data_IF_971420149660
#
_entry.id   IF_971420149660
#
_cell.length_a   1.000
_cell.length_b   1.000
_cell.length_c   1.000
_cell.angle_alpha   90.00
_cell.angle_beta   90.00
_cell.angle_gamma   90.00
#
_symmetry.space_group_name_H-M   'P 1'
#
loop_
_entity.id
_entity.type
_entity.pdbx_description
1 polymer ?
#
# COMPACT_ATOMS: atom_id res chain seq x y z
N UNK A 1 -9.56 7.25 2.40
CA UNK A 1 -9.52 8.40 2.03
C UNK A 1 -8.48 9.49 1.91
N UNK A 2 -7.34 9.81 2.83
CA UNK A 2 -6.85 10.99 3.09
C UNK A 2 -5.52 10.87 2.10
N UNK A 3 -4.79 9.49 1.34
CA UNK A 3 -4.06 8.68 0.19
C UNK A 3 -4.46 9.52 -0.77
N UNK A 4 -5.58 9.38 -1.52
CA UNK A 4 -6.01 9.77 -2.92
C UNK A 4 -6.29 11.31 -2.55
N UNK A 5 -6.85 11.70 -1.72
CA UNK A 5 -6.99 13.35 -1.81
C UNK A 5 -5.65 14.17 -1.71
N UNK A 6 -4.26 13.27 -0.69
CA UNK A 6 -3.13 14.04 -1.38
C UNK A 6 -2.73 13.80 -2.63
N UNK A 7 -2.87 12.26 -3.30
CA UNK A 7 -2.60 12.41 -5.03
C UNK A 7 -3.69 13.54 -5.69
N UNK A 8 -4.35 13.87 -5.34
CA UNK A 8 -5.43 15.00 -6.08
C UNK A 8 -4.43 15.87 -5.95
N UNK A 9 -3.91 16.22 -4.95
CA UNK A 9 -3.62 17.96 -4.19
C UNK A 9 -1.84 17.93 -5.05
N UNK A 10 -1.55 16.70 -5.20
CA UNK A 10 -0.21 16.60 -5.57
C UNK A 10 0.00 16.61 -7.62
N UNK A 11 -1.11 16.14 -7.90
CA UNK A 11 -1.55 16.18 -9.44
C UNK A 11 -2.06 17.60 -10.01
N UNK A 12 -2.48 18.54 -9.19
CA UNK A 12 -2.77 19.76 -9.14
C UNK A 12 -1.54 20.88 -8.95
N UNK A 13 -0.86 20.38 -8.21
CA UNK A 13 0.74 21.11 -7.40
C UNK A 13 1.88 20.88 -8.90
N UNK A 14 1.48 19.78 -9.83
CA UNK A 14 2.73 19.74 -10.22
C UNK A 14 1.73 19.94 -11.80
N UNK A 15 0.37 20.12 -12.08
CA UNK A 15 0.54 20.46 -12.82
C UNK A 15 0.31 21.74 -12.96
N UNK A 16 0.46 23.35 -11.59
CA UNK A 16 0.69 24.66 -11.53
C UNK A 16 2.31 24.47 -11.93
N UNK A 17 2.96 23.81 -11.55
CA UNK A 17 4.71 23.60 -11.85
C UNK A 17 5.24 23.53 -13.10
N UNK A 18 4.25 22.72 -14.08
CA UNK A 18 4.67 22.75 -15.16
C UNK A 18 4.20 24.03 -16.03
N UNK A 19 3.43 24.61 -15.94
CA UNK A 19 2.68 26.18 -16.76
C UNK A 19 3.34 27.06 -15.93
N UNK A 20 4.48 27.09 -14.92
CA UNK A 20 5.08 28.22 -14.11
C UNK A 20 3.78 29.12 -13.28
N UNK A 21 2.80 28.35 -12.67
CA UNK A 21 2.17 29.00 -11.76
C UNK A 21 3.43 28.65 -10.40
N UNK A 22 4.01 27.91 -10.58
CA UNK A 22 4.73 27.64 -9.00
C UNK A 22 4.04 26.40 -8.42
N UNK A 23 4.94 25.98 -7.30
CA UNK A 23 4.35 24.78 -6.28
C UNK A 23 3.50 25.58 -5.47
N UNK A 24 2.13 25.42 -5.79
CA UNK A 24 1.64 26.04 -4.40
C UNK A 24 0.53 24.90 -3.69
N UNK A 25 0.89 24.67 -2.15
CA UNK A 25 -0.10 24.08 -1.75
C UNK A 25 -1.41 24.13 -0.99
N UNK A 26 -2.10 23.76 -0.57
CA UNK A 26 -3.65 24.45 -0.29
C UNK A 26 -3.34 24.61 1.57
N UNK A 27 -4.04 25.05 2.24
CA UNK A 27 -4.04 25.42 3.93
C UNK A 27 -4.73 24.23 4.14
N UNK A 28 -4.89 23.60 5.38
CA UNK A 28 -5.23 22.14 6.01
C UNK A 28 -6.74 22.47 5.94
N UNK A 29 -7.10 23.84 6.46
CA UNK A 29 -8.86 24.34 6.09
C UNK A 29 -9.65 23.67 4.67
N UNK A 30 -8.69 24.13 3.88
CA UNK A 30 -9.62 23.91 2.56
C UNK A 30 -8.69 22.94 1.75
N UNK A 31 -8.04 22.13 2.16
CA UNK A 31 -7.84 20.87 1.58
C UNK A 31 -8.52 20.02 1.14
N UNK A 32 -10.12 19.61 1.73
CA UNK A 32 -10.75 18.75 1.32
C UNK A 32 -11.88 19.41 0.70
N UNK A 33 -12.29 20.64 1.17
CA UNK A 33 -13.17 21.37 -0.32
C UNK A 33 -12.54 21.67 -1.55
N UNK A 34 -11.23 22.26 -1.47
CA UNK A 34 -11.32 22.72 -2.81
C UNK A 34 -10.78 20.82 -3.55
N UNK A 35 -11.03 19.64 -3.58
CA UNK A 35 -10.87 18.49 -4.40
C UNK A 35 -11.90 18.25 -5.24
N UNK A 36 -13.53 18.91 -4.89
CA UNK A 36 -14.63 19.19 -5.56
C UNK A 36 -14.27 20.21 -6.46
N UNK A 37 -13.95 21.55 -6.80
CA UNK A 37 -12.81 22.18 -7.37
C UNK A 37 -12.12 21.69 -8.48
N UNK A 38 -11.18 21.12 -7.84
CA UNK A 38 -9.97 20.14 -8.73
C UNK A 38 -10.79 19.23 -10.03
N UNK A 39 -11.70 18.52 -9.44
CA UNK A 39 -12.48 17.50 -9.93
C UNK A 39 -12.81 18.15 -10.94
N UNK A 40 -13.57 19.65 -11.05
CA UNK A 40 -14.07 20.15 -11.69
C UNK A 40 -13.78 21.15 -13.04
N UNK A 41 -12.77 20.43 -12.49
CA UNK A 41 -11.32 21.29 -13.59
C UNK A 41 -10.53 22.51 -12.95
N UNK A 42 -11.01 23.16 -11.91
CA UNK A 42 -10.48 24.60 -11.35
C UNK A 42 -8.88 23.91 -10.79
N UNK A 43 -8.32 24.31 -11.57
CA UNK A 43 -6.08 24.91 -11.27
C UNK A 43 -6.06 25.43 -10.17
N UNK A 44 -7.09 26.34 -9.88
CA UNK A 44 -6.79 27.45 -8.63
C UNK A 44 -7.49 26.80 -7.31
N UNK A 45 -8.74 26.09 -7.44
CA UNK A 45 -9.50 25.69 -6.39
C UNK A 45 -8.41 25.57 -5.26
N UNK A 46 -9.23 26.17 -3.92
CA UNK A 46 -8.46 26.02 -2.66
C UNK A 46 -6.84 27.26 -2.74
N UNK A 47 -6.63 27.53 -3.75
CA UNK A 47 -5.17 28.63 -3.37
C UNK A 47 -5.57 30.44 -3.18
N UNK A 48 -5.10 31.00 -3.24
CA UNK A 48 -4.85 32.75 -3.10
C UNK A 48 -4.07 33.02 -4.20
N UNK A 49 -4.35 33.64 -4.71
CA UNK A 49 -3.31 34.66 -5.59
C UNK A 49 -2.73 33.95 -6.82
N UNK A 50 -3.16 32.58 -7.23
CA UNK A 50 -2.96 31.96 -8.67
C UNK A 50 -3.37 32.96 -9.68
N UNK A 51 -3.00 33.69 -10.76
CA UNK A 51 -3.10 34.16 -11.76
C UNK A 51 -3.13 33.01 -12.97
N UNK A 52 -2.37 32.22 -12.77
CA UNK A 52 -2.17 31.47 -14.33
C UNK A 52 -2.35 29.81 -13.89
N UNK A 53 -3.05 29.29 -13.77
CA UNK A 53 -3.77 28.00 -12.97
C UNK A 53 -3.52 27.20 -14.35
N UNK A 54 -3.63 26.27 -14.11
CA UNK A 54 -3.24 25.02 -15.13
C UNK A 54 -5.33 24.67 -16.10
N UNK A 55 -4.84 24.56 -17.26
CA UNK A 55 -6.08 24.61 -17.91
C UNK A 55 -6.64 22.93 -17.24
N UNK A 56 -8.34 23.09 -17.43
CA UNK A 56 -9.43 21.81 -16.57
C UNK A 56 -8.38 20.32 -17.27
N UNK A 57 -8.00 20.26 -18.68
CA UNK A 57 -7.59 19.05 -19.52
C UNK A 57 -6.16 18.88 -18.48
N UNK A 58 -5.10 20.04 -19.08
CA UNK A 58 -4.12 19.96 -18.15
C UNK A 58 -3.65 19.24 -16.54
N UNK A 59 -4.91 20.16 -16.05
CA UNK A 59 -4.84 19.43 -14.68
C UNK A 59 -5.22 17.62 -14.90
N UNK A 60 -6.70 18.00 -15.52
CA UNK A 60 -7.27 16.25 -15.27
C UNK A 60 -5.45 15.24 -15.47
N UNK A 61 -5.29 15.24 -16.91
CA UNK A 61 -3.78 14.70 -16.67
C UNK A 61 -3.13 14.35 -16.10
N UNK A 62 -2.54 15.48 -15.30
CA UNK A 62 -1.71 15.36 -13.91
C UNK A 62 -2.50 14.86 -12.85
N UNK A 63 -3.77 15.49 -12.47
CA UNK A 63 -4.24 14.51 -11.19
C UNK A 63 -4.61 12.86 -11.83
N UNK A 64 -5.00 12.50 -12.77
CA UNK A 64 -5.15 11.42 -13.26
C UNK A 64 -4.07 10.41 -12.95
N UNK A 65 -2.51 10.83 -13.55
CA UNK A 65 -1.58 10.17 -13.14
C UNK A 65 -1.14 10.11 -11.54
N UNK A 66 -0.72 11.26 -11.16
CA UNK A 66 -0.60 11.06 -9.43
C UNK A 66 -1.48 9.92 -8.75
N UNK A 67 -2.96 10.20 -9.01
CA UNK A 67 -3.77 9.17 -8.92
C UNK A 67 -3.10 7.62 -8.94
N UNK A 68 -3.28 7.41 -10.37
CA UNK A 68 -2.86 6.04 -11.05
C UNK A 68 -1.09 5.59 -9.98
N UNK A 69 -0.33 6.74 -9.76
CA UNK A 69 1.12 6.32 -9.04
C UNK A 69 0.80 5.95 -7.72
N UNK A 70 -0.58 6.65 -7.22
CA UNK A 70 -0.54 6.23 -5.86
C UNK A 70 -1.34 5.33 -5.66
N UNK A 71 -2.02 4.45 -6.43
CA UNK A 71 -2.64 3.34 -6.29
C UNK A 71 -1.75 2.15 -6.32
N UNK A 72 -0.96 2.78 -7.47
CA UNK A 72 -0.21 1.14 -7.74
C UNK A 72 1.18 1.11 -6.48
N UNK A 73 1.54 2.56 -5.95
CA UNK A 73 2.16 2.39 -5.01
C UNK A 73 1.33 1.88 -3.60
N UNK A 74 0.57 2.17 -3.25
CA UNK A 74 -0.40 1.61 -2.63
C UNK A 74 -0.88 -0.31 -2.39
N UNK A 75 -1.12 -0.38 -3.59
CA UNK A 75 -1.10 -1.73 -3.95
C UNK A 75 0.04 -2.68 -3.12
N UNK A 76 1.25 -2.21 -4.30
CA UNK A 76 2.90 -2.33 -3.84
C UNK A 76 3.14 -2.51 -2.42
N UNK A 77 2.46 -1.69 -1.58
CA UNK A 77 2.83 -1.64 -0.30
C UNK A 77 2.14 -2.61 0.50
N UNK A 78 0.45 -2.73 -0.01
CA UNK A 78 -0.20 -4.09 0.72
C UNK A 78 0.15 -5.32 0.33
N UNK A 79 0.82 -5.59 -0.65
CA UNK A 79 1.52 -6.75 -1.37
C UNK A 79 3.01 -7.12 -0.32
N UNK A 80 3.75 -5.66 0.04
CA UNK A 80 4.44 -6.32 0.60
C UNK A 80 4.28 -6.16 2.00
N UNK A 81 3.08 -5.72 2.72
CA UNK A 81 2.68 -5.74 4.03
C UNK A 81 2.07 -7.23 4.21
N UNK A 82 1.45 -7.61 3.58
CA UNK A 82 1.04 -8.74 3.40
C UNK A 82 2.02 -10.29 3.51
N UNK A 83 2.79 -10.07 2.37
CA UNK A 83 4.48 -11.15 2.73
C UNK A 83 4.72 -11.01 3.44
N UNK A 84 4.94 -9.76 4.33
CA UNK A 84 5.70 -9.78 5.73
C UNK A 84 4.97 -10.46 6.67
N UNK A 85 3.63 -10.42 6.62
CA UNK A 85 2.93 -10.92 7.72
C UNK A 85 1.88 -11.86 7.07
N UNK A 86 1.87 -12.21 6.04
CA UNK A 86 0.94 -13.54 5.43
C UNK A 86 1.94 -14.69 5.59
N UNK A 87 2.82 -14.60 6.09
CA UNK A 87 3.99 -15.67 6.38
C UNK A 87 3.82 -16.47 8.13
N UNK A 88 2.39 -17.22 7.83
CA UNK A 88 2.53 -18.44 8.45
C UNK A 88 2.44 -18.45 9.81
N UNK A 89 3.21 -17.56 10.30
CA UNK A 89 3.58 -17.36 12.00
C UNK A 89 2.55 -17.10 12.24
N UNK A 90 1.57 -18.19 13.18
CA UNK A 90 0.43 -17.87 13.78
C UNK A 90 0.95 -17.34 15.35
N UNK A 91 0.19 -16.04 15.15
CA UNK A 91 1.40 -14.88 16.89
C UNK A 91 0.81 -16.09 18.29
N UNK A 92 1.90 -16.78 18.71
CA UNK A 92 1.69 -17.71 19.60
C UNK A 92 2.01 -19.03 19.43
N UNK A 93 2.42 -19.82 17.97
CA UNK A 93 3.36 -20.94 18.26
C UNK A 93 4.92 -20.84 18.46
N UNK A 94 5.24 -21.30 19.58
CA UNK A 94 6.63 -21.54 20.22
C UNK A 94 7.77 -21.82 19.48
N UNK A 95 8.81 -20.96 19.59
CA UNK A 95 9.54 -21.08 18.63
C UNK A 95 10.29 -22.13 18.26
N UNK A 96 11.12 -22.43 17.65
CA UNK A 96 11.76 -24.08 17.32
C UNK A 96 12.79 -23.99 18.80
N UNK A 97 13.43 -22.92 19.61
CA UNK A 97 14.23 -23.17 20.65
C UNK A 97 13.49 -23.52 21.73
N UNK A 98 11.83 -23.11 21.85
CA UNK A 98 11.08 -22.85 23.12
C UNK A 98 10.66 -24.39 22.94
N UNK A 99 10.11 -24.86 21.29
CA UNK A 99 9.50 -26.59 21.31
C UNK A 99 10.90 -27.42 21.66
N UNK A 100 11.99 -27.04 21.04
CA UNK A 100 13.13 -28.13 21.38
C UNK A 100 13.22 -28.32 23.35
N UNK A 101 13.07 -26.78 24.08
CA UNK A 101 12.77 -26.72 25.42
C UNK A 101 12.19 -27.70 25.83
N UNK A 102 10.65 -27.58 25.89
CA UNK A 102 9.68 -27.84 26.21
C UNK A 102 9.30 -29.35 26.20
N UNK A 103 9.16 -29.83 24.64
CA UNK A 103 9.39 -31.50 24.37
C UNK A 103 11.13 -31.84 23.98
N UNK A 104 11.59 -31.56 23.76
CA UNK A 104 13.25 -32.24 24.27
C UNK A 104 12.85 -32.98 22.41
N UNK A 105 14.57 -32.99 21.92
CA UNK A 105 15.06 -33.09 20.52
C UNK A 105 14.08 -34.55 19.66
N UNK A 106 14.27 -35.62 21.41
CA UNK A 106 13.70 -36.87 20.80
C UNK A 106 12.42 -37.10 20.40
N UNK A 107 11.42 -36.27 21.41
CA UNK A 107 9.91 -36.34 21.01
C UNK A 107 9.55 -35.57 19.70
N UNK A 108 10.55 -34.73 19.24
CA UNK A 108 10.27 -33.87 18.31
C UNK A 108 10.67 -34.65 16.50
N UNK A 109 11.87 -35.68 17.26
CA UNK A 109 11.93 -36.69 16.17
C UNK A 109 11.07 -37.91 16.06
N UNK A 110 10.63 -38.23 17.21
CA UNK A 110 9.43 -39.14 17.28
C UNK A 110 8.46 -38.59 16.70
N UNK A 111 7.76 -37.72 16.54
CA UNK A 111 6.62 -37.04 16.04
C UNK A 111 6.75 -36.69 14.87
N UNK A 112 8.08 -36.49 14.03
CA UNK A 112 8.38 -35.78 12.99
C UNK A 112 7.26 -35.66 11.44
N UNK A 113 6.59 -36.71 11.95
CA UNK A 113 5.33 -37.42 10.26
C UNK A 113 4.14 -36.61 10.97
N UNK A 114 3.65 -35.98 12.23
CA UNK A 114 3.04 -35.10 12.21
C UNK A 114 3.26 -34.08 12.07
N UNK A 115 4.32 -33.17 12.83
CA UNK A 115 5.09 -32.03 12.33
C UNK A 115 5.12 -31.40 11.11
N UNK A 116 5.50 -32.31 10.29
CA UNK A 116 6.09 -32.15 9.16
C UNK A 116 5.60 -33.53 7.80
N UNK A 117 4.16 -33.58 7.59
CA UNK A 117 3.56 -34.60 6.55
C UNK A 117 4.70 -34.63 5.46
N UNK A 118 4.68 -33.58 4.53
CA UNK A 118 5.32 -32.64 3.74
C UNK A 118 6.33 -33.25 3.57
N UNK A 119 7.37 -33.25 4.32
CA UNK A 119 8.86 -33.78 4.55
C UNK A 119 8.91 -35.08 4.91
N UNK A 120 8.20 -35.92 5.36
CA UNK A 120 8.07 -37.04 5.64
C UNK A 120 6.66 -37.80 5.42
N UNK A 121 6.75 -38.10 3.79
CA UNK A 121 5.24 -38.77 3.85
C UNK A 121 5.28 -40.31 3.86
N UNK A 122 3.86 -40.83 4.68
CA UNK A 122 3.60 -41.98 5.02
C UNK A 122 4.04 -43.06 3.08
N UNK A 123 5.23 -43.72 3.51
CA UNK A 123 5.17 -45.30 2.56
C UNK A 123 3.84 -45.59 2.68
N UNK A 124 2.37 -44.91 2.24
CA UNK A 124 1.61 -45.82 1.93
C UNK A 124 2.11 -47.01 0.96
N UNK A 125 1.63 -47.82 1.49
CA UNK A 125 2.11 -49.27 0.53
C UNK A 125 1.47 -49.23 -0.37
N UNK A 126 2.21 -49.63 -1.46
CA UNK A 126 2.11 -50.42 -3.05
C UNK A 126 1.01 -50.92 -2.95
N UNK A 127 -0.51 -50.57 -2.80
CA UNK A 127 -1.74 -51.51 -3.20
C UNK A 127 -1.65 -51.94 -4.83
N UNK A 128 -1.32 -52.93 -4.98
CA UNK A 128 -1.25 -53.87 -5.91
C UNK A 128 -2.64 -54.08 -6.22
#
# INVERSE_FOLDING_TARGET
MAMLAVAVQLGRGVANLTLGAGWLWPTGERFFSSLFGILGGDGAAGLVGVRNAASGWQLMVWVTASVSVALVLGVLALVAANRRWSSGAVRGTASTSEAREVLGVQRLRRHRRVIRPDLNPRRLGRLR
#
